data_IF_579829948693
#
_entry.id   IF_579829948693
#
_cell.length_a   1.000
_cell.length_b   1.000
_cell.length_c   1.000
_cell.angle_alpha   90.00
_cell.angle_beta   90.00
_cell.angle_gamma   90.00
#
_symmetry.space_group_name_H-M   'P 1'
#
loop_
_entity.id
_entity.type
_entity.pdbx_description
1 polymer ?
#
# COMPACT_ATOMS: atom_id res chain seq x y z
N UNK A 1 -26.23 27.29 44.13
CA UNK A 1 -25.03 26.60 43.31
C UNK A 1 -24.41 27.69 42.53
N UNK A 2 -23.44 28.14 43.27
CA UNK A 2 -22.88 29.11 42.34
C UNK A 2 -22.05 28.68 40.99
N UNK A 3 -22.90 29.05 39.78
CA UNK A 3 -22.32 28.46 38.39
C UNK A 3 -21.25 30.12 38.14
N UNK A 4 -20.23 29.76 37.73
CA UNK A 4 -19.17 30.97 37.39
C UNK A 4 -19.62 32.14 36.06
N UNK A 5 -19.31 32.70 35.64
CA UNK A 5 -19.11 33.26 34.57
C UNK A 5 -18.37 32.68 33.22
N UNK A 6 -17.29 32.17 33.82
CA UNK A 6 -16.41 31.02 32.93
C UNK A 6 -17.02 29.80 32.56
N UNK A 7 -18.26 28.86 33.52
CA UNK A 7 -18.74 27.65 33.05
C UNK A 7 -19.95 28.18 31.83
N UNK A 8 -20.28 29.65 32.10
CA UNK A 8 -21.44 29.40 31.22
C UNK A 8 -20.81 30.01 30.14
N UNK A 9 -19.52 30.39 29.47
CA UNK A 9 -18.93 30.59 28.36
C UNK A 9 -18.50 29.37 27.54
N UNK A 10 -17.99 28.65 28.68
CA UNK A 10 -17.38 27.39 28.21
C UNK A 10 -18.69 26.98 27.27
N UNK A 11 -19.94 26.60 28.16
CA UNK A 11 -20.94 25.77 27.58
C UNK A 11 -21.56 26.39 26.20
N UNK A 12 -21.83 27.65 26.51
CA UNK A 12 -22.03 28.44 25.70
C UNK A 12 -21.02 28.25 24.10
N UNK A 13 -19.78 28.24 24.11
CA UNK A 13 -18.81 27.90 22.68
C UNK A 13 -19.18 26.45 22.62
N UNK A 14 -19.82 25.52 23.38
CA UNK A 14 -20.04 24.06 22.94
C UNK A 14 -21.14 23.95 22.06
N UNK A 15 -22.39 24.94 22.20
CA UNK A 15 -24.05 24.43 21.92
C UNK A 15 -23.66 25.52 20.52
N UNK A 16 -22.57 27.20 20.30
CA UNK A 16 -22.49 27.32 19.07
C UNK A 16 -22.12 26.19 18.10
N UNK A 17 -20.60 25.95 18.19
CA UNK A 17 -19.46 24.85 17.55
C UNK A 17 -20.64 23.59 17.10
N UNK A 18 -21.69 23.41 18.19
CA UNK A 18 -22.58 22.16 17.12
C UNK A 18 -23.61 22.92 16.32
N UNK A 19 -23.89 24.04 16.53
CA UNK A 19 -25.41 24.43 15.51
C UNK A 19 -24.44 24.90 14.17
N UNK A 20 -22.74 25.30 13.99
CA UNK A 20 -22.46 25.80 12.84
C UNK A 20 -21.85 24.39 12.05
N UNK A 21 -22.10 23.47 12.45
CA UNK A 21 -21.41 22.35 11.55
C UNK A 21 -22.97 21.69 10.95
N UNK A 22 -22.52 21.45 9.34
CA UNK A 22 -23.52 21.15 8.51
C UNK A 22 -24.37 19.48 9.26
N UNK A 23 -25.67 19.45 9.15
CA UNK A 23 -26.33 18.17 8.83
C UNK A 23 -25.45 16.61 8.72
N UNK A 24 -24.62 16.50 8.05
CA UNK A 24 -23.47 15.45 7.85
C UNK A 24 -22.72 15.15 8.35
N UNK A 25 -22.09 16.30 9.64
CA UNK A 25 -21.60 15.93 10.77
C UNK A 25 -21.95 15.28 11.66
N UNK A 26 -22.74 15.63 11.99
CA UNK A 26 -23.82 15.32 13.17
C UNK A 26 -24.17 13.83 13.20
N UNK A 27 -24.24 13.00 11.90
CA UNK A 27 -24.54 11.78 12.12
C UNK A 27 -22.54 11.04 11.85
N UNK A 28 -21.87 11.75 11.76
CA UNK A 28 -20.45 11.10 11.96
C UNK A 28 -20.30 11.06 13.53
N UNK A 29 -20.46 12.10 14.45
CA UNK A 29 -20.44 11.96 15.93
C UNK A 29 -20.98 11.11 16.55
N UNK A 30 -21.90 10.56 15.88
CA UNK A 30 -22.43 9.42 16.70
C UNK A 30 -21.93 7.99 16.52
N UNK A 31 -21.10 7.70 15.86
CA UNK A 31 -20.33 6.90 15.14
C UNK A 31 -19.45 6.14 16.15
N UNK A 32 -19.59 4.91 16.68
CA UNK A 32 -18.27 3.74 17.43
C UNK A 32 -16.94 3.83 16.38
N UNK A 33 -17.01 4.33 15.44
CA UNK A 33 -15.46 4.59 14.54
C UNK A 33 -15.24 5.42 13.94
N UNK A 34 -13.88 6.08 13.67
CA UNK A 34 -13.24 7.10 13.10
C UNK A 34 -13.86 7.46 12.06
N UNK A 35 -13.81 8.41 11.10
CA UNK A 35 -13.89 8.48 9.85
C UNK A 35 -12.51 8.43 9.26
N UNK A 36 -12.93 7.74 7.86
CA UNK A 36 -12.22 7.67 6.82
C UNK A 36 -11.09 8.62 6.70
N UNK A 37 -9.71 9.08 7.14
CA UNK A 37 -8.59 9.76 6.65
C UNK A 37 -8.58 10.03 5.41
N UNK A 38 -9.14 11.38 4.32
CA UNK A 38 -9.08 11.23 3.07
C UNK A 38 -7.15 11.91 2.91
N UNK A 39 -6.66 11.71 2.07
CA UNK A 39 -4.97 12.28 1.27
C UNK A 39 -5.85 13.51 0.79
N UNK A 40 -4.54 14.89 0.98
CA UNK A 40 -4.94 15.98 0.13
C UNK A 40 -4.54 15.75 -0.88
N UNK A 41 -5.70 16.17 -1.52
CA UNK A 41 -5.53 16.58 -3.36
C UNK A 41 -4.34 17.07 -3.61
N UNK A 42 -3.55 17.46 -3.76
CA UNK A 42 -2.05 18.42 -3.98
C UNK A 42 -1.94 18.96 -5.48
N UNK A 43 -2.21 19.62 -5.80
CA UNK A 43 -1.77 19.85 -7.13
C UNK A 43 -0.11 21.27 -7.44
N UNK A 44 0.22 21.28 -8.91
CA UNK A 44 1.07 22.20 -8.73
C UNK A 44 0.55 23.28 -8.71
N UNK A 45 1.99 24.38 -7.91
CA UNK A 45 1.52 26.00 -7.96
C UNK A 45 1.50 26.50 -8.85
N UNK A 46 1.27 27.83 -8.95
CA UNK A 46 1.76 29.02 -10.35
C UNK A 46 2.81 28.43 -10.96
N UNK A 47 4.26 28.17 -10.90
CA UNK A 47 5.60 27.94 -11.02
C UNK A 47 5.91 26.67 -11.34
N UNK A 48 4.38 25.61 -11.40
CA UNK A 48 4.85 24.17 -11.36
C UNK A 48 5.50 23.32 -10.70
N UNK A 49 5.28 23.72 -9.11
CA UNK A 49 6.21 23.07 -8.09
C UNK A 49 4.95 22.45 -6.85
N UNK A 50 5.35 21.59 -6.24
CA UNK A 50 4.47 20.89 -5.60
C UNK A 50 5.84 21.16 -4.54
N UNK A 51 5.62 20.76 -3.49
CA UNK A 51 6.37 20.41 -1.86
C UNK A 51 6.25 19.11 -1.45
N UNK A 52 7.01 18.72 -1.15
CA UNK A 52 6.87 17.31 -0.27
C UNK A 52 8.28 17.63 0.56
N UNK A 53 7.63 17.18 2.29
CA UNK A 53 8.35 17.20 2.97
C UNK A 53 8.33 16.11 3.94
N UNK A 54 9.29 15.41 3.85
CA UNK A 54 9.49 13.79 4.88
C UNK A 54 9.76 14.04 6.36
N UNK A 55 8.72 14.03 6.84
CA UNK A 55 9.35 13.92 8.24
C UNK A 55 8.70 13.02 9.17
N UNK A 56 9.24 13.23 10.43
CA UNK A 56 8.64 12.66 11.91
C UNK A 56 7.55 13.08 12.25
N UNK A 57 6.68 12.54 13.11
CA UNK A 57 6.01 12.92 14.05
C UNK A 57 4.97 11.78 14.91
N UNK A 58 3.90 12.04 15.16
CA UNK A 58 3.16 11.05 15.77
C UNK A 58 1.88 10.81 15.60
N UNK A 59 1.12 9.44 15.62
CA UNK A 59 0.08 8.93 15.21
C UNK A 59 -0.39 7.70 16.78
N UNK A 60 -1.89 8.14 16.72
CA UNK A 60 -2.65 7.44 17.86
C UNK A 60 -3.05 6.20 17.16
N UNK A 61 -2.98 5.01 17.73
CA UNK A 61 -3.80 3.75 16.93
C UNK A 61 -4.10 3.23 18.67
N UNK A 62 -5.54 3.05 18.10
CA UNK A 62 -6.09 2.91 19.20
C UNK A 62 -6.19 3.69 20.41
N UNK A 63 -5.58 2.90 21.71
CA UNK A 63 -5.02 3.96 23.36
C UNK A 63 -3.81 4.21 22.88
N UNK A 64 -3.03 4.10 22.11
CA UNK A 64 -1.52 4.37 21.86
C UNK A 64 -1.18 5.45 21.16
N UNK A 65 -0.02 6.07 21.77
CA UNK A 65 0.74 6.68 20.55
C UNK A 65 2.46 6.47 19.86
N UNK A 66 2.10 6.05 18.74
CA UNK A 66 3.46 5.75 18.21
C UNK A 66 4.31 7.30 17.51
N UNK A 67 5.51 6.67 17.54
CA UNK A 67 6.55 7.36 16.09
C UNK A 67 6.21 7.09 14.98
N UNK A 68 5.99 7.86 14.15
CA UNK A 68 5.26 7.72 12.98
C UNK A 68 6.10 8.56 11.85
N UNK A 69 6.09 8.31 10.37
CA UNK A 69 7.01 8.92 9.68
C UNK A 69 5.98 9.38 8.22
N UNK A 70 5.51 10.63 7.61
CA UNK A 70 4.76 11.01 6.97
C UNK A 70 5.29 11.83 5.59
N UNK A 71 4.81 12.28 4.55
CA UNK A 71 5.10 13.38 3.51
C UNK A 71 3.93 14.16 3.93
N UNK A 72 4.14 15.69 3.89
CA UNK A 72 3.63 16.65 4.62
C UNK A 72 2.72 16.60 5.74
N UNK A 73 2.77 15.41 6.57
CA UNK A 73 2.13 14.88 8.17
C UNK A 73 2.47 14.23 8.32
N UNK A 74 2.39 13.33 9.44
CA UNK A 74 2.88 13.19 10.56
C UNK A 74 2.60 11.04 10.19
N UNK A 75 2.13 10.78 9.32
CA UNK A 75 1.74 9.53 8.90
C UNK A 75 1.36 9.52 7.24
N UNK A 76 1.58 8.66 6.56
CA UNK A 76 1.57 8.40 5.29
C UNK A 76 1.76 9.66 4.48
N UNK A 77 0.87 10.39 3.75
CA UNK A 77 1.09 11.24 2.20
C UNK A 77 0.14 11.86 1.65
N UNK A 78 0.22 13.06 1.00
CA UNK A 78 -1.27 13.49 -0.07
C UNK A 78 -1.01 12.33 -1.12
N UNK A 79 -2.09 12.97 -2.14
CA UNK A 79 -2.41 12.28 -3.25
C UNK A 79 -1.97 13.58 -4.13
N UNK A 80 -1.04 13.47 -4.93
CA UNK A 80 -0.23 14.56 -6.30
C UNK A 80 -1.27 13.79 -7.46
N UNK A 81 -1.89 14.91 -7.91
CA UNK A 81 -2.61 15.14 -8.65
C UNK A 81 -1.98 15.63 -10.13
N UNK A 82 -1.52 14.97 -11.33
CA UNK A 82 -0.86 14.99 -12.44
C UNK A 82 -1.58 15.00 -13.44
N UNK A 83 -0.81 15.56 -14.40
CA UNK A 83 -1.56 15.72 -15.93
C UNK A 83 -0.29 15.03 -17.26
N UNK A 84 -0.98 13.94 -17.91
CA UNK A 84 -0.21 13.61 -18.98
C UNK A 84 0.08 14.79 -19.72
N UNK A 85 1.27 15.24 -20.31
CA UNK A 85 1.82 15.96 -20.93
C UNK A 85 2.20 17.44 -20.46
N UNK A 86 2.07 17.73 -19.11
CA UNK A 86 2.26 18.75 -18.20
C UNK A 86 3.88 18.50 -17.41
N UNK A 87 4.35 19.18 -17.89
CA UNK A 87 5.65 19.00 -16.59
C UNK A 87 5.75 19.83 -15.12
N UNK A 88 6.04 18.63 -14.42
CA UNK A 88 5.81 18.98 -13.45
C UNK A 88 7.18 19.49 -12.55
N UNK A 89 7.66 20.19 -11.21
CA UNK A 89 8.90 19.94 -10.12
C UNK A 89 8.34 19.89 -8.84
N UNK A 90 8.97 18.53 -8.54
CA UNK A 90 8.62 18.55 -7.15
C UNK A 90 9.86 18.24 -6.13
N UNK A 91 9.70 19.41 -4.96
CA UNK A 91 11.10 19.95 -3.86
C UNK A 91 10.58 18.83 -3.03
N UNK A 92 11.66 18.06 -2.27
CA UNK A 92 11.71 17.17 -2.00
C UNK A 92 12.52 17.46 -0.31
N UNK A 93 12.23 18.03 0.62
CA UNK A 93 12.72 18.31 1.89
C UNK A 93 12.59 17.30 2.98
N UNK A 94 13.73 16.46 2.99
CA UNK A 94 14.12 15.58 4.02
C UNK A 94 14.24 16.10 5.16
N UNK A 95 13.65 15.85 6.52
CA UNK A 95 13.90 16.18 7.60
C UNK A 95 14.23 15.30 8.88
N UNK A 96 14.04 13.54 8.61
CA UNK A 96 14.78 12.84 8.74
C UNK A 96 15.40 12.98 9.30
N UNK A 97 16.28 11.90 10.18
CA UNK A 97 17.34 11.82 10.47
C UNK A 97 18.31 11.05 10.51
N UNK A 98 17.68 10.25 9.29
CA UNK A 98 18.84 9.63 7.71
C UNK A 98 17.84 10.09 6.93
N UNK A 99 19.20 9.29 6.03
CA UNK A 99 18.96 9.34 4.90
C UNK A 99 17.75 8.56 3.63
N UNK A 100 17.12 9.20 2.66
CA UNK A 100 16.25 8.52 2.06
C UNK A 100 15.91 9.01 0.85
N UNK A 101 15.39 7.90 -0.10
CA UNK A 101 15.38 8.52 -1.12
C UNK A 101 13.28 8.42 -1.78
N UNK A 102 13.18 9.06 -2.56
CA UNK A 102 11.21 8.74 -2.57
C UNK A 102 11.19 8.11 -4.38
N UNK A 103 10.75 7.06 -4.58
CA UNK A 103 10.73 6.61 -5.17
C UNK A 103 9.06 6.90 -6.29
N UNK A 104 9.03 6.93 -7.39
CA UNK A 104 7.41 7.04 -7.85
C UNK A 104 6.94 5.45 -8.40
N UNK A 105 6.53 4.67 -7.73
CA UNK A 105 5.78 3.33 -7.82
C UNK A 105 4.57 3.91 -8.98
N UNK A 106 5.16 3.25 -10.40
CA UNK A 106 4.05 3.02 -11.47
C UNK A 106 4.61 4.11 -12.56
N UNK A 107 5.00 5.30 -12.11
CA UNK A 107 5.65 6.44 -12.86
C UNK A 107 6.83 5.92 -13.89
N UNK A 108 6.42 6.13 -15.68
CA UNK A 108 6.64 6.05 -16.47
C UNK A 108 8.43 7.56 -16.69
N UNK A 109 9.15 7.41 -15.88
CA UNK A 109 10.10 8.30 -15.61
C UNK A 109 11.56 7.97 -16.37
N UNK A 110 11.94 9.22 -16.34
CA UNK A 110 14.29 8.53 -16.43
C UNK A 110 14.37 8.11 -14.77
N UNK A 111 15.34 7.49 -15.27
CA UNK A 111 16.61 6.63 -14.14
C UNK A 111 16.54 7.99 -13.04
N UNK A 112 17.19 9.40 -13.84
CA UNK A 112 17.52 10.48 -12.89
C UNK A 112 16.92 10.98 -11.84
N UNK A 113 15.58 10.79 -12.26
CA UNK A 113 14.38 11.38 -11.41
C UNK A 113 13.78 10.00 -10.78
N UNK A 114 13.57 8.90 -11.20
CA UNK A 114 12.83 7.84 -10.27
C UNK A 114 13.02 7.60 -9.16
N UNK A 115 13.79 7.77 -8.46
CA UNK A 115 14.34 7.89 -7.17
C UNK A 115 14.27 6.28 -6.54
N UNK A 116 14.82 5.08 -7.27
CA UNK A 116 15.36 3.89 -6.46
C UNK A 116 16.56 4.31 -5.53
N UNK A 117 17.37 3.68 -5.53
CA UNK A 117 18.43 3.44 -4.47
C UNK A 117 19.41 4.65 -4.19
N UNK A 118 19.96 5.23 -6.02
CA UNK A 118 20.81 5.61 -6.26
C UNK A 118 20.07 7.54 -6.04
N UNK A 119 19.07 7.56 -5.78
CA UNK A 119 18.38 8.83 -5.68
C UNK A 119 18.32 9.23 -4.02
N UNK A 120 19.45 9.50 -3.51
CA UNK A 120 19.74 9.51 -2.02
C UNK A 120 19.29 10.74 -1.90
N UNK A 121 18.80 11.38 -0.52
CA UNK A 121 18.02 13.15 0.14
C UNK A 121 18.76 12.57 1.40
N UNK A 122 20.15 13.47 1.50
CA UNK A 122 20.90 12.87 2.72
C UNK A 122 19.09 14.06 3.58
N UNK A 123 19.81 13.69 5.13
CA UNK A 123 18.87 14.32 6.46
C UNK A 123 19.60 15.95 5.75
N UNK A 124 18.07 16.35 6.32
CA UNK A 124 17.78 17.83 6.43
C UNK A 124 18.31 18.83 5.09
N UNK A 125 18.80 17.46 3.93
CA UNK A 125 18.81 17.82 2.80
C UNK A 125 17.50 18.35 1.93
N UNK A 126 17.74 19.06 0.82
CA UNK A 126 16.49 19.09 -0.03
C UNK A 126 16.90 18.35 -1.83
N UNK A 127 15.99 17.55 -2.16
CA UNK A 127 16.16 17.62 -3.98
C UNK A 127 15.15 17.84 -4.55
N UNK A 128 15.28 18.28 -5.58
CA UNK A 128 13.99 18.73 -6.84
C UNK A 128 14.38 17.96 -7.83
N UNK A 129 13.11 17.22 -8.48
CA UNK A 129 12.57 16.37 -9.59
C UNK A 129 11.91 17.18 -10.65
N UNK A 130 12.01 17.27 -11.62
CA UNK A 130 11.45 17.84 -12.62
C UNK A 130 11.26 16.42 -14.07
N UNK A 131 9.73 16.15 -14.13
CA UNK A 131 9.80 15.30 -15.11
C UNK A 131 7.95 15.58 -15.84
N UNK A 132 7.71 15.15 -16.77
CA UNK A 132 6.52 15.10 -17.70
C UNK A 132 5.35 13.87 -17.65
N UNK A 133 4.69 13.70 -17.06
CA UNK A 133 3.72 12.51 -17.05
C UNK A 133 3.55 12.40 -18.36
N UNK A 134 4.21 11.01 -19.03
CA UNK A 134 3.49 10.76 -20.67
C UNK A 134 2.73 9.56 -20.67
N UNK A 135 2.14 8.29 -19.82
CA UNK A 135 1.56 7.83 -19.37
C UNK A 135 0.02 8.24 -19.35
N UNK A 136 -0.94 7.00 -19.43
CA UNK A 136 -2.32 6.85 -19.59
C UNK A 136 -2.69 7.46 -17.72
N UNK A 137 -4.25 7.62 -17.64
CA UNK A 137 -4.39 8.07 -16.61
C UNK A 137 -4.24 6.89 -15.47
N UNK A 138 -3.83 6.74 -14.21
CA UNK A 138 -3.95 5.70 -14.06
C UNK A 138 -3.19 6.53 -11.99
N UNK A 139 -4.11 5.16 -11.39
CA UNK A 139 -3.35 5.61 -9.72
C UNK A 139 -2.28 5.11 -9.28
N UNK A 140 -1.23 6.07 -9.55
CA UNK A 140 -0.08 5.22 -8.60
C UNK A 140 0.23 5.58 -7.53
N UNK A 141 1.75 5.56 -7.11
CA UNK A 141 2.04 5.75 -5.50
C UNK A 141 3.23 6.35 -5.40
N UNK A 142 3.52 6.51 -4.01
CA UNK A 142 5.09 7.17 -3.98
C UNK A 142 5.31 6.71 -2.81
N UNK A 143 6.69 6.16 -2.73
CA UNK A 143 7.59 5.63 -0.59
C UNK A 143 9.19 5.90 -1.27
N UNK A 144 9.47 5.48 0.07
CA UNK A 144 10.91 5.60 -0.14
C UNK A 144 11.88 4.24 -0.97
N UNK A 145 12.71 3.91 -0.96
CA UNK A 145 13.76 3.10 -2.00
C UNK A 145 15.08 3.03 -1.06
N UNK A 146 15.18 3.32 -0.40
CA UNK A 146 16.63 3.30 0.75
C UNK A 146 17.04 2.09 0.79
N UNK A 147 18.18 1.86 0.22
CA UNK A 147 18.68 0.81 0.09
C UNK A 147 19.01 -0.23 1.18
N UNK A 148 18.29 -1.16 1.61
CA UNK A 148 18.68 -2.43 2.51
C UNK A 148 17.47 -1.76 4.34
N UNK A 149 16.68 -0.58 3.53
CA UNK A 149 15.85 -0.10 4.74
C UNK A 149 14.36 0.56 4.15
N UNK A 150 14.02 0.45 3.01
CA UNK A 150 12.58 0.30 2.40
C UNK A 150 11.79 -0.20 2.97
N UNK A 151 11.88 -1.44 3.64
CA UNK A 151 10.67 -2.18 4.34
C UNK A 151 11.18 -1.33 5.76
N UNK A 152 11.66 -0.42 6.49
CA UNK A 152 11.59 -0.14 7.75
C UNK A 152 11.33 1.63 7.34
N UNK A 153 11.24 2.24 6.49
CA UNK A 153 10.83 3.50 6.49
C UNK A 153 9.42 3.19 5.75
N UNK A 154 9.00 2.21 5.12
CA UNK A 154 7.89 2.37 4.83
C UNK A 154 6.90 1.66 5.58
N UNK A 155 7.05 0.96 6.58
CA UNK A 155 6.68 0.58 8.28
C UNK A 155 6.29 1.68 8.95
N UNK A 156 7.26 2.20 8.70
CA UNK A 156 7.82 4.03 10.31
C UNK A 156 6.09 4.74 9.22
N UNK A 157 6.04 4.52 8.28
CA UNK A 157 4.83 5.39 7.90
C UNK A 157 4.88 5.97 6.70
N UNK A 158 5.89 6.12 5.83
CA UNK A 158 5.98 6.91 3.99
C UNK A 158 5.48 6.06 2.95
N UNK A 159 4.47 7.11 2.33
CA UNK A 159 3.96 6.19 1.57
C UNK A 159 2.87 7.46 1.19
N UNK A 160 2.69 7.72 -0.35
CA UNK A 160 1.49 8.65 -0.64
C UNK A 160 1.21 8.22 -1.96
N UNK A 161 0.07 8.96 -2.60
CA UNK A 161 -0.80 8.72 -3.71
C UNK A 161 -0.09 9.53 -5.10
N UNK A 162 -0.14 8.98 -6.41
CA UNK A 162 0.33 9.91 -7.23
C UNK A 162 -1.08 9.49 -8.24
N UNK A 163 -1.84 10.88 -8.70
CA UNK A 163 -3.01 10.62 -9.82
C UNK A 163 -2.96 11.13 -10.86
N UNK A 164 -2.51 10.27 -11.80
CA UNK A 164 -2.20 11.20 -12.91
C UNK A 164 -3.76 11.16 -14.35
N UNK A 165 -3.88 12.63 -14.88
CA UNK A 165 -5.18 12.32 -15.32
C UNK A 165 -4.70 12.64 -16.52
N UNK A 166 -5.26 12.39 -17.83
CA UNK A 166 -5.20 12.59 -19.13
C UNK A 166 -6.72 13.32 -20.14
N UNK A 167 -6.94 13.40 -20.70
CA UNK A 167 -8.00 14.00 -21.26
C UNK A 167 -9.07 13.28 -21.81
N UNK A 168 -8.74 12.21 -21.94
CA UNK A 168 -9.73 10.50 -22.17
C UNK A 168 -10.46 10.11 -20.74
N UNK A 169 -9.72 10.09 -19.64
CA UNK A 169 -10.27 9.55 -18.53
C UNK A 169 -11.19 10.54 -18.21
N UNK A 170 -10.84 12.03 -18.57
CA UNK A 170 -11.86 13.14 -17.89
C UNK A 170 -13.16 13.00 -18.91
N UNK A 171 -12.98 12.57 -19.70
CA UNK A 171 -14.25 12.52 -20.38
C UNK A 171 -15.65 11.36 -20.00
N UNK A 172 -15.10 10.01 -19.35
CA UNK A 172 -15.88 9.47 -18.48
C UNK A 172 -16.17 9.90 -17.41
N UNK A 173 -17.76 9.58 -17.39
CA UNK A 173 -18.60 10.52 -16.54
C UNK A 173 -18.65 9.48 -15.03
N UNK A 174 -17.01 9.16 -15.07
CA UNK A 174 -16.72 7.85 -13.50
C UNK A 174 -17.16 9.00 -11.86
N UNK A 175 -17.32 8.17 -11.04
CA UNK A 175 -17.00 8.77 -9.46
C UNK A 175 -15.67 9.92 -9.41
N UNK A 176 -15.73 10.98 -8.83
CA UNK A 176 -14.69 11.95 -9.11
C UNK A 176 -15.13 12.92 -8.32
N UNK A 177 -15.84 13.49 -7.56
CA UNK A 177 -15.61 14.07 -5.95
C UNK A 177 -14.40 13.63 -4.87
N UNK A 178 -13.34 13.81 -5.07
CA UNK A 178 -13.17 13.13 -4.29
C UNK A 178 -12.68 13.50 -2.78
N UNK A 179 -12.53 12.26 -2.04
CA UNK A 179 -12.96 11.89 -0.35
C UNK A 179 -14.53 11.99 -0.24
N UNK A 180 -15.43 11.80 -1.64
CA UNK A 180 -17.00 11.92 -1.51
C UNK A 180 -17.10 10.68 -2.19
N UNK A 181 -17.17 10.55 -3.12
CA UNK A 181 -17.77 9.48 -4.46
C UNK A 181 -16.08 8.70 -4.69
N UNK A 182 -15.12 9.69 -4.93
CA UNK A 182 -14.00 9.00 -5.46
C UNK A 182 -13.11 8.82 -4.41
N UNK A 183 -12.19 7.90 -3.67
CA UNK A 183 -11.32 8.05 -2.18
C UNK A 183 -10.78 7.00 -2.45
N UNK A 184 -9.35 7.50 -1.94
CA UNK A 184 -8.66 5.97 -1.72
C UNK A 184 -8.68 5.28 -0.74
N UNK A 185 -8.47 4.64 -0.80
CA UNK A 185 -8.05 3.50 0.06
C UNK A 185 -6.67 2.92 0.30
N UNK A 186 -5.61 2.78 1.20
CA UNK A 186 -4.26 2.59 1.20
C UNK A 186 -4.56 1.69 2.34
N UNK A 187 -4.34 0.32 2.46
CA UNK A 187 -4.47 -0.66 3.00
C UNK A 187 -2.99 -1.46 3.66
N UNK A 188 -3.22 -1.45 4.84
CA UNK A 188 -1.25 -1.70 5.50
C UNK A 188 -1.82 -2.41 6.49
N UNK A 189 -0.95 -3.46 6.77
CA UNK A 189 -0.89 -4.12 8.55
C UNK A 189 0.46 -3.39 8.88
N UNK A 190 0.34 -3.58 10.71
CA UNK A 190 1.54 -2.52 11.33
C UNK A 190 1.34 -4.23 12.39
N UNK A 191 2.47 -4.08 12.85
CA UNK A 191 2.60 -4.57 14.28
C UNK A 191 2.95 -3.34 15.49
N UNK A 192 2.78 -3.93 16.82
CA UNK A 192 2.55 -2.38 17.88
C UNK A 192 3.67 -3.15 18.92
N UNK A 193 5.17 -2.83 19.80
CA UNK A 193 5.24 -3.33 20.60
C UNK A 193 4.18 -2.94 21.85
N UNK A 194 4.85 -3.54 23.36
CA UNK A 194 4.37 -3.28 24.23
C UNK A 194 3.93 -1.36 24.86
N UNK A 195 4.73 -0.69 24.73
CA UNK A 195 4.84 0.77 24.47
C UNK A 195 4.15 1.54 23.41
N UNK A 196 3.20 0.91 22.69
CA UNK A 196 2.90 0.99 21.02
C UNK A 196 3.72 1.79 20.33
N UNK A 197 4.73 1.40 20.13
CA UNK A 197 5.58 1.88 19.07
C UNK A 197 5.26 0.67 18.02
N UNK A 198 6.01 1.17 16.96
CA UNK A 198 5.94 0.39 15.86
C UNK A 198 7.33 -0.73 15.60
N UNK A 199 6.77 -1.84 16.04
CA UNK A 199 7.19 -2.69 16.15
C UNK A 199 7.96 -3.76 14.28
N UNK A 200 8.98 -2.86 13.97
CA UNK A 200 9.76 -3.30 12.87
C UNK A 200 11.03 -3.73 13.09
N UNK A 201 11.25 -4.83 12.75
CA UNK A 201 12.54 -5.86 13.00
C UNK A 201 12.61 -6.33 11.62
N UNK A 202 14.37 -6.03 10.88
CA UNK A 202 14.31 -7.53 9.63
C UNK A 202 15.20 -8.41 10.41
N UNK A 203 14.99 -9.36 10.54
CA UNK A 203 15.34 -10.56 11.48
C UNK A 203 15.24 -11.32 10.37
N UNK A 204 16.03 -13.13 10.58
CA UNK A 204 16.23 -14.11 9.82
C UNK A 204 14.45 -14.31 9.62
N UNK A 205 14.06 -14.33 10.31
CA UNK A 205 11.97 -14.95 9.74
C UNK A 205 11.73 -13.85 9.16
N UNK A 206 11.38 -12.51 8.88
CA UNK A 206 11.07 -11.30 8.30
C UNK A 206 11.76 -11.36 6.79
N UNK A 207 13.21 -11.57 6.88
CA UNK A 207 13.46 -12.19 5.51
C UNK A 207 13.57 -13.04 4.81
N UNK A 208 12.91 -14.12 5.32
CA UNK A 208 12.11 -15.26 4.11
C UNK A 208 10.86 -15.17 4.32
N UNK A 209 10.60 -15.01 5.44
CA UNK A 209 8.55 -14.97 4.99
C UNK A 209 7.97 -13.43 5.01
N UNK A 210 8.72 -12.28 5.04
CA UNK A 210 8.34 -10.62 5.07
C UNK A 210 8.02 -10.74 6.30
N UNK A 211 8.02 -8.85 6.79
CA UNK A 211 7.13 -8.78 7.85
C UNK A 211 5.77 -8.12 8.00
N UNK A 212 5.30 -9.08 8.41
CA UNK A 212 3.69 -8.73 8.50
C UNK A 212 3.08 -8.68 10.29
N UNK A 213 1.85 -7.37 10.62
CA UNK A 213 1.53 -7.37 11.76
C UNK A 213 -0.18 -8.15 11.95
N UNK A 214 -0.62 -7.64 13.08
CA UNK A 214 -1.74 -7.64 13.65
C UNK A 214 -2.93 -7.01 13.63
N UNK A 215 -2.30 -5.84 13.23
CA UNK A 215 -3.60 -4.39 13.19
C UNK A 215 -3.49 -3.72 11.28
N UNK A 216 -4.64 -3.98 10.94
CA UNK A 216 -4.88 -3.64 9.85
C UNK A 216 -5.37 -2.39 10.09
N UNK A 217 -4.53 -1.37 8.99
CA UNK A 217 -5.58 0.15 9.08
C UNK A 217 -5.11 0.22 7.81
N UNK A 218 -6.67 1.22 7.66
CA UNK A 218 -6.82 2.15 6.08
C UNK A 218 -6.75 3.69 5.91
N UNK A 219 -6.27 3.83 5.08
CA UNK A 219 -5.63 5.48 5.47
C UNK A 219 -5.02 5.58 7.06
N UNK A 220 -4.43 4.48 7.50
CA UNK A 220 -3.23 5.11 8.77
C UNK A 220 -4.81 4.58 10.02
N UNK A 221 -5.88 4.81 9.88
CA UNK A 221 -6.95 4.63 11.32
C UNK A 221 -7.44 3.27 11.12
N UNK A 222 -7.86 2.88 12.22
CA UNK A 222 -7.86 1.51 12.25
C UNK A 222 -9.58 1.40 11.72
N UNK A 223 -9.92 0.37 11.34
CA UNK A 223 -11.57 0.08 11.08
C UNK A 223 -12.42 1.28 10.77
N UNK A 224 -12.06 2.23 9.84
CA UNK A 224 -12.64 3.71 9.44
C UNK A 224 -14.45 3.42 9.19
N UNK A 225 -14.89 4.36 9.59
CA UNK A 225 -16.10 4.28 8.08
C UNK A 225 -16.07 5.69 7.10
N UNK A 226 -16.53 5.25 5.69
CA UNK A 226 -16.46 6.43 4.94
C UNK A 226 -18.05 6.28 4.62
N UNK A 227 -18.47 7.87 4.83
CA UNK A 227 -19.94 8.53 4.29
C UNK A 227 -20.10 8.96 2.63
N UNK A 228 -20.78 7.94 1.63
CA UNK A 228 -20.68 8.30 0.48
C UNK A 228 -22.12 8.17 -0.02
N UNK A 229 -22.88 9.11 -0.92
CA UNK A 229 -23.76 9.70 -1.90
C UNK A 229 -24.41 8.15 -2.48
N UNK A 230 -25.57 7.56 -2.72
CA UNK A 230 -26.37 6.85 -3.33
C UNK A 230 -25.88 6.39 -4.63
N UNK A 231 -25.41 5.81 -5.24
CA UNK A 231 -25.38 5.97 -6.59
C UNK A 231 -24.08 4.90 -6.51
N UNK A 232 -23.11 5.05 -7.48
CA UNK A 232 -21.59 4.46 -7.75
C UNK A 232 -20.46 5.29 -7.09
N UNK A 233 -20.07 4.52 -5.89
CA UNK A 233 -18.50 4.48 -4.88
C UNK A 233 -17.21 3.79 -6.21
N UNK A 234 -16.33 4.97 -6.29
CA UNK A 234 -15.28 4.55 -6.96
C UNK A 234 -14.02 4.42 -5.85
N UNK A 235 -13.34 3.20 -5.46
CA UNK A 235 -12.59 3.23 -4.32
C UNK A 235 -11.19 2.81 -5.45
N UNK A 236 -9.88 3.66 -4.77
CA UNK A 236 -8.85 3.51 -5.14
C UNK A 236 -7.96 2.62 -4.62
N UNK A 237 -8.00 1.51 -4.61
CA UNK A 237 -7.21 0.63 -3.77
C UNK A 237 -5.69 0.45 -3.75
N UNK A 238 -4.75 0.50 -3.12
CA UNK A 238 -3.27 0.51 -2.81
C UNK A 238 -3.10 -0.99 -1.65
N UNK A 239 -2.67 -1.55 -1.91
CA UNK A 239 -1.92 -2.21 -1.03
C UNK A 239 -0.61 -1.88 -0.60
N UNK A 240 -0.57 -1.55 0.50
CA UNK A 240 0.64 -0.71 0.83
C UNK A 240 1.43 -1.42 2.41
N UNK A 241 1.07 -2.61 2.04
CA UNK A 241 1.32 -3.60 3.14
C UNK A 241 3.38 -4.42 2.51
N UNK A 242 3.64 -4.36 3.24
CA UNK A 242 5.09 -4.60 3.38
C UNK A 242 5.41 -6.16 2.57
N UNK A 243 5.06 -7.11 2.88
CA UNK A 243 4.84 -8.11 2.59
C UNK A 243 3.43 -9.23 2.68
N UNK A 244 1.64 -8.45 3.16
CA UNK A 244 0.87 -8.93 3.42
C UNK A 244 0.02 -9.17 2.01
N UNK A 245 0.00 -10.03 1.32
CA UNK A 245 -1.34 -9.93 0.10
C UNK A 245 -2.50 -9.83 0.56
N UNK A 246 -3.66 -9.20 0.29
CA UNK A 246 -4.56 -8.84 0.34
C UNK A 246 -5.74 -9.97 -1.02
N UNK A 247 -7.36 -10.00 -0.49
CA UNK A 247 -8.33 -10.43 -1.43
C UNK A 247 -9.37 -9.52 -0.60
N UNK A 248 -9.97 -8.35 -1.48
CA UNK A 248 -10.66 -7.56 -1.24
C UNK A 248 -12.05 -8.22 -1.40
N UNK A 249 -13.62 -8.21 -0.80
CA UNK A 249 -14.78 -8.30 -0.97
C UNK A 249 -15.91 -7.28 -0.25
N UNK A 250 -16.97 -7.57 -0.42
CA UNK A 250 -17.81 -6.94 0.23
C UNK A 250 -18.74 -7.73 1.26
N UNK A 251 -18.61 -7.75 2.39
CA UNK A 251 -19.54 -8.00 3.86
C UNK A 251 -20.75 -8.77 3.28
N UNK A 252 -21.61 -7.93 2.51
CA UNK A 252 -22.91 -8.28 2.27
C UNK A 252 -22.80 -9.21 0.66
N UNK A 253 -21.50 -9.63 0.06
CA UNK A 253 -21.05 -10.12 -1.44
C UNK A 253 -21.90 -9.50 -2.58
N UNK A 254 -22.11 -8.53 -2.02
CA UNK A 254 -21.97 -7.28 -3.78
C UNK A 254 -20.69 -7.38 -4.41
N UNK A 255 -21.32 -6.98 -5.61
CA UNK A 255 -19.95 -7.16 -6.76
C UNK A 255 -19.23 -6.11 -6.44
N UNK A 256 -17.77 -5.71 -6.61
CA UNK A 256 -16.87 -4.82 -7.13
C UNK A 256 -16.54 -4.64 -8.41
N UNK A 257 -16.50 -3.49 -9.27
CA UNK A 257 -16.92 -3.53 -10.43
C UNK A 257 -15.10 -3.01 -10.96
N UNK A 258 -14.07 -4.14 -10.88
CA UNK A 258 -12.47 -3.02 -11.45
C UNK A 258 -12.60 -2.23 -13.02
N UNK A 259 -12.54 -1.29 -12.59
CA UNK A 259 -12.29 -0.29 -14.07
C UNK A 259 -11.03 0.14 -14.28
N UNK A 260 -9.70 0.03 -13.28
CA UNK A 260 -8.45 -0.01 -13.59
C UNK A 260 -7.37 -0.66 -12.56
N UNK A 261 -6.30 -0.78 -13.08
CA UNK A 261 -5.11 -1.28 -12.62
C UNK A 261 -3.90 -0.45 -12.77
N UNK A 262 -2.73 -1.55 -11.99
CA UNK A 262 -1.52 -0.61 -11.72
C UNK A 262 -1.73 0.80 -13.01
N UNK A 263 -1.46 0.86 -14.11
CA UNK A 263 -0.70 1.16 -15.29
C UNK A 263 -2.18 2.07 -16.04
N UNK A 264 -4.03 1.94 -15.42
CA UNK A 264 -4.47 2.71 -15.64
C UNK A 264 -5.98 2.12 -16.35
N UNK A 265 -7.02 2.73 -16.46
CA UNK A 265 -8.25 2.27 -17.21
C UNK A 265 -8.16 0.72 -17.78
N UNK A 266 -9.15 -0.33 -17.47
CA UNK A 266 -9.41 -1.39 -18.46
C UNK A 266 -10.33 -1.22 -19.72
N UNK A 267 -10.13 -1.83 -20.95
CA UNK A 267 -10.89 -1.65 -21.76
C UNK A 267 -12.04 -1.40 -21.53
N UNK A 268 -12.96 -2.52 -20.31
CA UNK A 268 -14.22 -2.53 -19.91
C UNK A 268 -14.33 -2.90 -18.37
N UNK A 269 -15.27 -2.49 -17.54
CA UNK A 269 -15.76 -3.09 -16.25
C UNK A 269 -15.32 -4.53 -16.51
N UNK A 270 -14.71 -5.13 -15.50
CA UNK A 270 -14.76 -6.43 -15.02
C UNK A 270 -15.42 -6.77 -13.37
N UNK A 271 -16.27 -7.05 -13.80
CA UNK A 271 -17.58 -7.89 -11.91
C UNK A 271 -16.50 -9.01 -11.60
N UNK A 272 -15.98 -8.72 -10.17
CA UNK A 272 -15.77 -10.14 -9.50
C UNK A 272 -16.40 -10.16 -8.10
N UNK A 273 -16.68 -10.71 -7.37
CA UNK A 273 -16.72 -11.42 -6.08
C UNK A 273 -15.73 -11.15 -5.15
N UNK A 274 -14.47 -10.97 -5.58
CA UNK A 274 -13.18 -10.80 -5.06
C UNK A 274 -12.04 -10.74 -5.54
N UNK A 275 -11.23 -9.62 -4.90
CA UNK A 275 -10.59 -9.07 -5.85
C UNK A 275 -8.59 -9.26 -4.95
N UNK A 276 -8.01 -10.15 -5.10
CA UNK A 276 -6.92 -10.41 -4.86
C UNK A 276 -5.87 -9.40 -5.24
N UNK A 277 -5.02 -8.85 -4.44
CA UNK A 277 -4.08 -7.61 -4.28
C UNK A 277 -2.47 -8.08 -4.13
N UNK A 278 -1.75 -7.46 -4.64
CA UNK A 278 -0.15 -7.95 -4.46
C UNK A 278 0.10 -7.00 -3.40
N UNK A 279 1.63 -6.84 -3.08
CA UNK A 279 2.01 -5.71 -1.84
C UNK A 279 2.12 -4.60 -3.21
N UNK A 280 2.27 -3.44 -3.34
CA UNK A 280 2.46 -2.24 -4.00
C UNK A 280 1.20 -1.64 -5.35
N UNK A 281 0.38 -3.56 -5.47
CA UNK A 281 -0.23 -2.99 -6.72
C UNK A 281 -1.78 -2.42 -6.23
N UNK A 282 -2.27 -1.36 -7.37
CA UNK A 282 -3.36 -0.63 -7.14
C UNK A 282 -4.54 -1.25 -8.17
N UNK A 283 -5.48 -1.32 -7.46
CA UNK A 283 -7.41 -1.43 -8.68
C UNK A 283 -7.79 -0.55 -8.07
N UNK A 284 -8.98 0.20 -9.11
CA UNK A 284 -9.75 1.17 -8.95
C UNK A 284 -10.91 0.05 -9.30
N UNK A 285 -11.77 0.15 -8.28
CA UNK A 285 -13.23 -0.22 -8.52
C UNK A 285 -14.79 0.78 -8.12
N UNK A 286 -15.95 0.43 -8.64
CA UNK A 286 -17.00 1.00 -8.18
C UNK A 286 -17.62 -0.24 -7.94
N UNK A 287 -18.71 0.30 -6.99
CA UNK A 287 -19.40 -0.44 -6.04
C UNK A 287 -20.65 0.36 -5.65
N UNK A 288 -21.78 -0.87 -6.32
CA UNK A 288 -23.40 0.27 -5.90
C UNK A 288 -23.60 0.10 -5.01
N UNK A 289 -23.81 1.57 -4.29
CA UNK A 289 -24.73 1.63 -3.21
C UNK A 289 -25.50 2.21 -2.97
N UNK A 290 -26.74 2.59 -4.18
CA UNK A 290 -27.74 2.48 -4.55
C UNK A 290 -28.69 2.04 -3.97
N UNK A 291 -28.55 1.26 -3.09
CA UNK A 291 -29.89 0.21 -2.82
C UNK A 291 -30.04 1.32 -1.10
N UNK A 292 -28.90 1.93 -0.61
CA UNK A 292 -28.77 2.85 0.79
C UNK A 292 -28.32 1.81 2.18
N UNK A 293 -28.23 0.66 2.01
CA UNK A 293 -27.66 -0.59 3.18
C UNK A 293 -26.07 -0.17 3.42
N UNK A 294 -25.99 -0.17 4.76
CA UNK A 294 -24.14 -0.22 4.61
C UNK A 294 -23.99 -1.33 4.82
N UNK A 295 -22.64 -1.38 4.57
CA UNK A 295 -21.88 -2.71 4.25
C UNK A 295 -19.87 -2.66 4.58
N UNK A 296 -19.59 -3.27 5.41
CA UNK A 296 -18.11 -3.63 5.17
C UNK A 296 -17.20 -4.16 3.82
N UNK A 297 -16.30 -3.25 3.31
CA UNK A 297 -15.02 -3.75 2.40
C UNK A 297 -14.22 -4.43 3.57
N UNK A 298 -14.44 -5.82 3.43
CA UNK A 298 -13.20 -6.83 4.26
C UNK A 298 -12.16 -7.28 3.09
N UNK A 299 -10.96 -7.65 3.94
CA UNK A 299 -10.21 -8.53 3.25
C UNK A 299 -10.47 -10.06 3.46
N UNK A 300 -10.78 -10.98 2.80
CA UNK A 300 -10.43 -12.43 2.67
C UNK A 300 -8.79 -12.65 3.27
N UNK A 301 -9.57 -13.80 4.10
CA UNK A 301 -7.89 -14.86 4.08
C UNK A 301 -7.52 -15.26 3.04
N UNK A 302 -5.87 -15.37 3.07
CA UNK A 302 -4.91 -15.51 1.92
C UNK A 302 -4.32 -16.85 2.49
N UNK A 303 -3.92 -17.73 1.46
CA UNK A 303 -3.37 -18.77 1.35
C UNK A 303 -1.83 -18.30 0.78
N UNK A 304 -1.18 -17.21 1.90
CA UNK A 304 0.27 -16.92 1.74
C UNK A 304 0.58 -17.51 3.41
N UNK A 305 1.69 -17.54 3.58
CA UNK A 305 2.84 -18.39 4.78
C UNK A 305 2.25 -17.14 5.48
N UNK A 306 2.39 -17.29 7.12
CA UNK A 306 2.16 -16.40 8.21
C UNK A 306 1.06 -15.38 8.09
N UNK A 307 0.18 -15.22 6.63
CA UNK A 307 -1.00 -14.63 6.72
C UNK A 307 -2.35 -15.00 6.62
N UNK A 308 -2.27 -15.94 7.48
CA UNK A 308 -3.68 -16.93 7.87
C UNK A 308 -3.49 -16.37 9.33
N UNK A 309 -2.59 -15.87 9.68
CA UNK A 309 -2.64 -15.57 11.47
C UNK A 309 -3.88 -15.17 11.77
N UNK A 310 -4.43 -15.61 12.90
CA UNK A 310 -5.92 -14.57 13.77
C UNK A 310 -4.51 -12.83 13.74
N UNK A 311 -5.43 -11.88 13.42
CA UNK A 311 -6.91 -11.75 13.16
C UNK A 311 -7.34 -12.21 11.53
N UNK A 312 -6.29 -12.37 10.92
CA UNK A 312 -6.42 -12.92 9.41
C UNK A 312 -6.98 -13.74 9.20
N UNK A 313 -7.04 -15.14 9.77
CA UNK A 313 -8.02 -16.31 10.02
C UNK A 313 -9.46 -16.17 9.12
N UNK A 314 -9.61 -15.22 9.00
CA UNK A 314 -11.09 -14.99 8.74
C UNK A 314 -11.18 -13.44 7.67
N UNK A 315 -12.39 -13.58 7.48
CA UNK A 315 -12.85 -11.71 6.98
C UNK A 315 -12.94 -11.27 7.53
N UNK A 316 -11.70 -10.04 7.42
CA UNK A 316 -11.11 -8.90 8.21
C UNK A 316 -11.82 -7.46 7.48
N UNK A 317 -12.33 -6.81 8.40
CA UNK A 317 -13.18 -5.27 7.86
C UNK A 317 -11.68 -4.47 8.11
N UNK A 318 -12.18 -3.90 6.76
CA UNK A 318 -11.71 -2.79 6.16
C UNK A 318 -11.89 -1.37 6.35
N UNK A 319 -13.24 -1.27 6.03
CA UNK A 319 -13.58 0.14 5.62
C UNK A 319 -15.16 0.07 6.00
N UNK A 320 -15.78 0.47 6.82
CA UNK A 320 -17.18 0.50 6.99
C UNK A 320 -17.93 1.83 5.81
N UNK A 321 -18.52 1.44 4.94
CA UNK A 321 -19.46 2.15 4.12
C UNK A 321 -20.92 2.42 4.43
N UNK A 322 -21.30 3.96 4.80
CA UNK A 322 -22.40 4.44 5.25
C UNK A 322 -22.71 5.27 3.75
N UNK A 323 -23.60 4.47 3.26
CA UNK A 323 -24.91 5.42 2.35
C UNK A 323 -25.43 6.49 2.35
N UNK A 324 -25.26 7.61 2.15
CA UNK A 324 -26.21 8.50 2.27
C UNK A 324 -27.51 8.99 1.92
N UNK A 325 -28.18 9.76 2.18
CA UNK A 325 -30.13 10.01 1.17
C UNK A 325 -29.64 10.83 -0.27
N UNK A 326 -28.55 11.38 0.02
CA UNK A 326 -28.41 12.26 -1.59
C UNK A 326 -27.43 11.78 -2.35
N UNK A 327 -28.10 11.22 -3.87
CA UNK A 327 -27.62 10.75 -4.86
C UNK A 327 -26.25 11.33 -5.23
N UNK A 328 -25.71 10.77 -5.47
CA UNK A 328 -23.86 11.01 -6.22
C UNK A 328 -24.70 10.90 -8.42
N UNK A 329 -23.52 11.55 -8.84
CA UNK A 329 -23.60 11.89 -10.84
C UNK A 329 -23.10 11.05 -11.38
N UNK A 330 -21.94 10.30 -10.66
CA UNK A 330 -21.00 9.22 -11.32
C UNK A 330 -22.23 8.14 -12.02
N UNK A 331 -21.19 7.51 -12.79
CA UNK A 331 -21.72 6.14 -13.60
C UNK A 331 -20.84 5.35 -13.92
N UNK A 332 -21.18 4.37 -14.36
CA UNK A 332 -20.34 3.42 -14.98
C UNK A 332 -20.52 2.91 -16.43
N UNK A 333 -19.53 3.13 -17.61
CA UNK A 333 -19.67 3.06 -18.46
C UNK A 333 -19.27 1.57 -18.95
N UNK A 334 -19.69 1.12 -19.77
CA UNK A 334 -19.60 0.57 -20.22
C UNK A 334 -18.33 -0.10 -21.28
N UNK A 335 -18.08 1.16 -21.96
CA UNK A 335 -16.40 1.17 -22.18
C UNK A 335 -15.77 2.28 -21.85
N UNK A 336 -14.76 1.80 -21.40
CA UNK A 336 -13.15 2.95 -20.60
C UNK A 336 -12.43 3.59 -21.26
N UNK A 337 -11.30 2.25 -21.99
CA UNK A 337 -10.71 2.79 -22.98
C UNK A 337 -10.39 1.73 -23.91
N UNK A 338 -9.47 1.79 -25.00
CA UNK A 338 -9.11 0.97 -26.02
C UNK A 338 -7.86 0.67 -25.87
N UNK A 339 -7.04 -0.60 -25.11
CA UNK A 339 -6.05 -1.32 -24.38
C UNK A 339 -5.53 -1.68 -26.18
N UNK A 340 -4.27 -0.96 -26.52
CA UNK A 340 -3.66 -2.12 -27.89
C UNK A 340 -3.34 -3.85 -27.59
N UNK A 341 -3.30 -4.67 -28.79
CA UNK A 341 -3.22 -5.50 -28.91
C UNK A 341 -1.71 -5.94 -28.98
N UNK A 342 -1.73 -6.99 -28.58
CA UNK A 342 -0.04 -7.50 -27.67
C UNK A 342 0.76 -7.61 -29.26
N UNK A 343 1.94 -7.46 -29.02
CA UNK A 343 2.72 -7.63 -30.71
C UNK A 343 3.14 -8.86 -30.64
N UNK A 344 3.70 -9.33 -32.17
CA UNK A 344 4.01 -10.48 -32.24
C UNK A 344 5.16 -10.72 -31.22
N UNK A 345 5.48 -12.25 -30.72
CA UNK A 345 6.65 -12.44 -29.54
C UNK A 345 7.98 -13.17 -30.56
N UNK A 346 7.55 -12.95 -31.65
CA UNK A 346 8.71 -13.64 -32.53
C UNK A 346 9.53 -12.24 -32.87
N UNK A 347 11.21 -12.79 -32.56
CA UNK A 347 12.28 -12.09 -32.42
C UNK A 347 12.12 -10.66 -31.29
N UNK A 348 11.36 -11.18 -30.31
CA UNK A 348 11.73 -10.33 -29.12
C UNK A 348 12.79 -11.17 -28.61
N UNK A 349 13.69 -9.89 -27.93
CA UNK A 349 14.53 -9.94 -26.80
C UNK A 349 14.22 -10.87 -26.00
N UNK A 350 14.41 -11.77 -25.02
CA UNK A 350 14.09 -12.53 -24.16
C UNK A 350 15.31 -12.44 -22.52
N UNK A 351 14.89 -12.04 -21.92
CA UNK A 351 15.64 -12.06 -20.62
C UNK A 351 15.12 -13.03 -19.64
N UNK A 352 15.74 -13.78 -18.95
CA UNK A 352 15.62 -14.91 -17.79
C UNK A 352 16.17 -13.95 -16.33
N UNK A 353 15.06 -14.24 -15.15
CA UNK A 353 15.22 -13.61 -14.14
C UNK A 353 14.99 -14.86 -13.45
N UNK A 354 15.61 -15.27 -12.58
CA UNK A 354 15.55 -16.47 -11.43
C UNK A 354 15.42 -15.99 -10.45
N UNK A 355 14.43 -16.42 -9.71
CA UNK A 355 14.30 -15.61 -8.33
C UNK A 355 15.14 -16.77 -7.26
N UNK A 356 15.99 -16.92 -6.43
CA UNK A 356 16.35 -17.62 -5.52
C UNK A 356 16.37 -16.78 -3.98
N UNK A 357 16.24 -17.73 -2.63
CA UNK A 357 16.22 -17.94 -1.45
C UNK A 357 17.37 -18.92 -1.09
N UNK A 358 18.36 -18.30 -0.01
CA UNK A 358 19.53 -18.91 0.01
C UNK A 358 18.36 -20.01 0.86
N UNK A 359 18.87 -21.65 0.67
CA UNK A 359 17.91 -22.60 1.05
C UNK A 359 18.13 -23.07 3.19
N UNK A 360 19.20 -21.96 4.05
CA UNK A 360 19.45 -22.08 4.89
C UNK A 360 18.77 -20.97 5.27
N UNK A 361 18.64 -20.04 4.80
CA UNK A 361 17.47 -19.04 5.23
C UNK A 361 16.28 -19.03 5.29
N UNK A 362 16.13 -19.92 4.22
CA UNK A 362 14.11 -20.25 4.32
C UNK A 362 14.12 -21.23 5.49
N UNK A 363 15.19 -22.15 5.23
CA UNK A 363 14.75 -23.16 6.45
C UNK A 363 14.94 -22.67 8.07
N UNK A 364 15.41 -21.44 8.07
CA UNK A 364 15.86 -21.06 9.68
C UNK A 364 14.60 -19.98 9.53
N UNK A 365 14.21 -19.21 8.78
CA UNK A 365 13.02 -18.40 8.99
C UNK A 365 11.42 -19.37 9.04
N UNK A 366 11.53 -20.04 8.21
CA UNK A 366 10.27 -21.24 8.16
C UNK A 366 10.68 -21.65 9.82
N UNK A 367 11.60 -22.35 10.19
CA UNK A 367 11.42 -22.68 11.81
C UNK A 367 11.39 -21.52 12.91
N UNK A 368 11.71 -20.28 12.33
CA UNK A 368 11.02 -19.13 13.41
C UNK A 368 10.03 -18.87 13.53
N UNK A 369 9.49 -18.92 11.88
CA UNK A 369 8.19 -18.76 12.08
C UNK A 369 7.27 -20.11 12.44
N UNK A 370 7.39 -21.10 12.60
CA UNK A 370 6.71 -22.01 13.20
C UNK A 370 6.59 -22.24 14.39
N UNK A 371 8.15 -22.06 14.98
CA UNK A 371 7.89 -21.90 16.48
C UNK A 371 7.13 -21.04 17.20
N UNK A 372 6.74 -19.38 16.31
CA UNK A 372 6.38 -18.50 16.81
C UNK A 372 4.69 -18.60 16.58
N UNK A 373 4.41 -19.17 15.98
CA UNK A 373 3.04 -19.38 15.20
C UNK A 373 2.13 -20.43 15.37
N UNK A 374 3.01 -21.85 15.27
CA UNK A 374 2.83 -23.21 15.49
C UNK A 374 1.87 -23.52 13.98
N UNK A 375 1.27 -24.63 14.09
CA UNK A 375 0.73 -24.71 11.94
C UNK A 375 -0.12 -23.84 11.93
N UNK A 376 -0.90 -22.69 12.78
CA UNK A 376 -1.79 -21.40 12.32
C UNK A 376 -1.08 -20.83 11.14
N UNK A 377 0.33 -21.20 11.39
CA UNK A 377 1.34 -20.36 10.19
C UNK A 377 1.05 -20.68 8.21
N UNK A 378 0.45 -21.92 8.25
CA UNK A 378 0.56 -22.66 7.66
C UNK A 378 -0.73 -22.94 7.20
N UNK A 379 -2.17 -21.88 7.65
CA UNK A 379 -3.20 -22.29 7.55
C UNK A 379 -3.64 -21.85 5.64
N UNK A 380 -4.91 -22.94 5.61
CA UNK A 380 -4.87 -22.70 3.89
C UNK A 380 -3.86 -22.41 2.57
N UNK A 381 -2.92 -23.41 3.12
CA UNK A 381 -1.72 -23.80 2.02
C UNK A 381 -2.16 -25.44 1.44
N UNK A 382 -1.41 -25.72 1.11
CA UNK A 382 -1.65 -26.93 -0.15
C UNK A 382 -0.90 -28.19 0.70
N UNK A 383 -1.86 -29.17 1.10
CA UNK A 383 -1.54 -30.46 2.07
C UNK A 383 0.32 -30.84 1.31
N UNK A 384 0.67 -30.55 -0.21
CA UNK A 384 2.08 -30.85 -0.21
C UNK A 384 2.99 -30.33 -0.61
N UNK A 385 2.40 -28.87 -0.10
CA UNK A 385 3.63 -27.91 0.58
C UNK A 385 3.98 -28.11 1.85
N UNK A 386 2.97 -28.45 2.47
CA UNK A 386 3.35 -28.78 3.70
C UNK A 386 4.17 -29.77 4.04
N UNK A 387 3.62 -30.45 3.23
CA UNK A 387 4.88 -32.27 3.31
C UNK A 387 6.24 -32.32 3.18
N UNK A 388 5.97 -31.17 1.75
CA UNK A 388 7.36 -30.47 1.23
C UNK A 388 8.80 -30.00 2.28
N UNK A 389 7.82 -29.37 2.85
CA UNK A 389 8.78 -28.59 4.39
C UNK A 389 9.00 -29.81 5.70
N UNK A 390 7.69 -30.65 6.02
CA UNK A 390 8.32 -31.53 6.47
C UNK A 390 9.03 -32.67 6.13
N UNK A 391 9.40 -32.71 4.98
CA UNK A 391 10.36 -34.10 4.43
C UNK A 391 11.82 -33.22 4.45
N UNK A 392 12.15 -32.24 5.02
CA UNK A 392 13.44 -31.71 5.42
C UNK A 392 13.54 -32.58 6.65
N UNK A 393 14.08 -33.94 6.71
CA UNK A 393 14.33 -34.72 7.48
C UNK A 393 14.61 -34.74 8.79
N UNK A 394 13.32 -35.04 9.29
CA UNK A 394 13.40 -34.39 11.17
C UNK A 394 14.41 -35.58 11.48
N UNK A 395 14.41 -36.79 11.48
CA UNK A 395 15.61 -37.53 11.72
C UNK A 395 17.22 -36.96 12.40
N UNK A 396 17.70 -36.19 11.35
CA UNK A 396 18.97 -35.64 11.67
C UNK A 396 19.03 -34.02 12.62
N UNK A 397 17.87 -33.88 13.01
CA UNK A 397 17.20 -32.43 13.18
C UNK A 397 17.63 -32.08 15.06
N UNK A 398 18.51 -33.28 15.39
CA UNK A 398 18.90 -33.26 17.13
C UNK A 398 20.44 -32.50 17.27
N UNK A 399 21.04 -32.25 16.43
CA UNK A 399 22.70 -31.76 16.20
C UNK A 399 22.91 -30.49 15.64
N UNK A 400 22.13 -29.80 15.16
CA UNK A 400 22.54 -28.23 14.80
C UNK A 400 22.04 -27.45 14.71
N UNK A 401 22.00 -27.30 16.08
CA UNK A 401 22.39 -26.07 17.44
C UNK A 401 23.23 -25.56 17.44
N UNK A 402 24.26 -25.99 17.31
CA UNK A 402 25.42 -25.60 17.37
C UNK A 402 26.96 -26.04 16.58
N UNK A 403 26.66 -25.64 15.32
CA UNK A 403 27.89 -25.65 14.42
C UNK A 403 28.41 -23.70 14.04
N UNK A 404 29.54 -24.13 15.11
CA UNK A 404 30.16 -22.77 14.89
C UNK A 404 30.57 -22.39 13.58
N UNK A 405 29.89 -21.14 13.43
CA UNK A 405 30.38 -20.58 11.55
C UNK A 405 31.72 -19.54 11.80
N UNK A 406 32.39 -20.00 12.81
CA UNK A 406 33.49 -18.84 13.26
C UNK A 406 33.17 -17.95 13.83
N UNK A 407 34.33 -16.64 14.06
CA UNK A 407 33.56 -15.36 14.25
C UNK A 407 32.93 -14.58 13.67
N UNK A 408 32.09 -14.85 12.51
CA UNK A 408 30.94 -14.59 11.84
C UNK A 408 29.89 -14.76 11.45
N UNK A 409 28.56 -15.10 12.03
CA UNK A 409 27.64 -15.75 11.87
C UNK A 409 26.71 -15.48 10.62
N UNK A 410 25.48 -15.80 10.06
CA UNK A 410 25.02 -16.49 8.25
C UNK A 410 24.65 -15.11 8.13
N UNK A 411 25.34 -14.10 7.42
CA UNK A 411 24.70 -13.18 7.40
C UNK A 411 23.33 -13.50 6.34
N UNK A 412 22.31 -13.08 6.39
CA UNK A 412 20.88 -13.10 5.80
C UNK A 412 20.49 -11.80 4.83
N UNK A 413 21.12 -10.70 5.14
CA UNK A 413 21.06 -9.50 4.22
C UNK A 413 21.36 -9.69 2.71
N UNK A 414 22.22 -10.91 2.29
CA UNK A 414 22.35 -10.83 0.88
C UNK A 414 21.80 -12.28 0.57
N UNK A 415 20.91 -13.20 1.37
CA UNK A 415 20.78 -14.32 0.99
C UNK A 415 19.55 -14.60 0.32
N UNK A 416 18.55 -13.45 -0.25
CA UNK A 416 17.89 -13.44 -1.33
C UNK A 416 18.50 -12.99 -2.60
N UNK A 417 18.05 -13.40 -3.78
CA UNK A 417 18.61 -13.17 -4.96
C UNK A 417 18.04 -13.27 -6.11
N UNK A 418 18.75 -12.76 -7.36
CA UNK A 418 17.81 -12.84 -8.97
C UNK A 418 19.06 -13.24 -9.55
N UNK A 419 19.04 -14.35 -10.29
CA UNK A 419 20.38 -15.05 -10.96
C UNK A 419 21.52 -15.10 -10.35
N UNK A 420 21.21 -15.61 -8.82
CA UNK A 420 22.32 -16.22 -8.16
C UNK A 420 23.13 -15.24 -7.62
N UNK A 421 22.84 -13.72 -7.73
CA UNK A 421 23.36 -12.45 -7.17
C UNK A 421 22.40 -11.55 -6.02
N UNK A 422 22.72 -11.42 -5.00
CA UNK A 422 21.85 -10.29 -4.06
C UNK A 422 22.24 -9.02 -5.08
N UNK A 423 21.53 -8.30 -4.84
CA UNK A 423 21.20 -6.79 -5.15
C UNK A 423 22.73 -6.25 -5.02
N UNK A 424 23.41 -5.58 -6.19
CA UNK A 424 24.83 -4.78 -6.12
C UNK A 424 24.10 -3.36 -7.00
N UNK A 425 24.00 -1.97 -5.93
CA UNK A 425 23.90 -0.98 -6.38
C UNK A 425 25.07 -0.74 -7.51
N UNK A 426 26.15 -1.28 -7.51
CA UNK A 426 27.36 -0.62 -8.19
C UNK A 426 27.31 -1.01 -9.49
N UNK A 427 26.65 -2.46 -9.34
CA UNK A 427 26.48 -3.58 -10.77
C UNK A 427 25.16 -3.62 -11.66
N UNK A 428 24.65 -3.09 -12.64
CA UNK A 428 23.77 -3.07 -13.31
C UNK A 428 24.03 -4.30 -13.83
N UNK A 429 22.41 -5.38 -14.03
CA UNK A 429 22.64 -6.70 -14.46
C UNK A 429 22.91 -6.74 -15.75
N UNK A 430 22.21 -5.92 -16.13
CA UNK A 430 21.93 -5.80 -18.03
C UNK A 430 21.94 -3.98 -18.22
N UNK A 431 21.42 -4.19 -20.09
CA UNK A 431 21.25 -2.84 -20.26
C UNK A 431 20.06 -3.18 -21.42
N UNK A 432 18.58 -3.25 -20.98
CA UNK A 432 17.08 -2.77 -21.42
C UNK A 432 17.42 -2.15 -23.02
N UNK A 433 16.70 -2.60 -24.00
CA UNK A 433 16.38 -1.58 -24.70
C UNK A 433 15.34 -0.83 -25.06
N UNK A 434 15.93 0.54 -25.45
CA UNK A 434 15.15 1.91 -25.32
C UNK A 434 14.03 1.89 -26.28
N UNK A 435 12.64 1.63 -25.65
CA UNK A 435 11.44 1.72 -27.68
C UNK A 435 11.70 0.28 -27.94
N UNK A 436 11.79 -0.52 -27.39
CA UNK A 436 11.24 -2.19 -28.26
C UNK A 436 10.61 -3.29 -27.12
N UNK A 437 10.05 -3.84 -27.09
CA UNK A 437 9.15 -4.48 -26.71
C UNK A 437 10.76 -5.65 -26.71
N UNK A 438 10.12 -6.38 -25.09
CA UNK A 438 11.16 -7.35 -24.75
C UNK A 438 10.09 -8.42 -24.02
N UNK A 439 10.20 -9.55 -23.95
CA UNK A 439 9.85 -11.17 -23.22
C UNK A 439 10.82 -10.96 -21.73
N UNK A 440 10.31 -11.14 -20.96
CA UNK A 440 10.78 -11.18 -19.41
C UNK A 440 10.46 -11.90 -18.70
N UNK A 441 11.25 -13.25 -18.46
CA UNK A 441 10.54 -14.64 -18.04
C UNK A 441 11.01 -14.68 -16.42
N UNK A 442 10.64 -14.62 -15.63
CA UNK A 442 10.71 -14.48 -14.15
C UNK A 442 10.20 -15.67 -13.50
N UNK A 443 10.82 -16.26 -12.75
CA UNK A 443 10.46 -17.64 -12.15
C UNK A 443 10.80 -17.87 -10.36
N UNK A 444 10.27 -18.40 -9.90
CA UNK A 444 10.11 -18.51 -8.63
C UNK A 444 10.26 -20.01 -8.36
N UNK A 445 10.45 -20.77 -9.26
CA UNK A 445 10.60 -22.42 -8.90
C UNK A 445 11.86 -22.25 -7.81
N UNK A 446 11.80 -23.73 -7.25
CA UNK A 446 13.01 -23.49 -6.16
C UNK A 446 14.45 -24.61 -6.90
N UNK A 447 15.68 -24.14 -6.77
CA UNK A 447 16.94 -24.48 -7.49
C UNK A 447 17.23 -25.28 -6.17
#
# INVERSE_FOLDING_TARGET
>A
MNMQRRDFLKYSAVLGAASALPLWSRAVLAADRPALPIPDLVTADARSRIQLVVQSGKTTFGANTATTWGYNGNLLGPALQLRKGKTVTVDIHNTLSEETTLHWHGLEVPGEVDGGPQGIINAGGTRSVTFTPDQRAATCWFHPHQHGKTGHQVAMGLAGLVLIEDDESRLLRLPKQWGIDDVPVIVQDKKFNADGQIDYQLDVMSAAVGLFGDTLLTNGAIYPQHAAPKGWLRLRLLNGCNARSLNFAASDKRPLYVVASDGGLLPEPVKVSELPMLMGERFEVLVDISDGKPFDLVTLPVSQMGMAVAPFDKPHPVLHIQPLLVAASGTLPDTLTTLPALPSLEGLTQRRLQLSMNPMLDMMGMQALMAKYGDKAMAGMQHGQMMGHMNMDHGKMGGMGNMNHGDHGFDFHNANMINGKAFDMNTPMFAATKGQFERWVISGEGT
#
